data_IF_596981908825
#
_entry.id   IF_596981908825
#
_cell.length_a   1.000
_cell.length_b   1.000
_cell.length_c   1.000
_cell.angle_alpha   90.00
_cell.angle_beta   90.00
_cell.angle_gamma   90.00
#
_symmetry.space_group_name_H-M   'P 1'
#
loop_
_entity.id
_entity.type
_entity.pdbx_description
1 polymer ?
#
# COMPACT_ATOMS: atom_id res chain seq x y z
N UNK A 1 -13.40 -10.06 -12.79
CA UNK A 1 -12.33 -8.62 -12.78
C UNK A 1 -11.67 -9.06 -11.63
N UNK A 2 -9.88 -8.02 -12.11
CA UNK A 2 -9.46 -7.76 -10.61
C UNK A 2 -10.09 -6.99 -9.70
N UNK A 3 -9.80 -7.23 -8.67
CA UNK A 3 -9.60 -6.24 -7.32
C UNK A 3 -8.50 -5.31 -7.02
N UNK A 4 -8.94 -4.19 -6.94
CA UNK A 4 -8.26 -3.02 -6.24
C UNK A 4 -8.32 -3.43 -4.53
N UNK A 5 -7.10 -3.72 -4.16
CA UNK A 5 -6.36 -4.31 -2.78
C UNK A 5 -5.74 -3.18 -2.40
N UNK A 6 -6.19 -2.28 -0.80
CA UNK A 6 -5.00 -1.70 -0.60
C UNK A 6 -4.37 -2.76 0.96
N UNK A 7 -2.86 -3.00 0.40
CA UNK A 7 -2.29 -2.98 1.56
C UNK A 7 -1.78 -2.54 2.67
N UNK A 8 -1.71 -1.78 3.42
CA UNK A 8 -1.21 -1.28 4.57
C UNK A 8 -1.01 -1.78 6.42
N UNK A 9 0.52 -1.75 7.00
CA UNK A 9 0.31 -1.79 8.03
C UNK A 9 0.38 -0.79 8.62
N UNK A 10 -0.68 -0.46 10.20
CA UNK A 10 -1.09 0.42 10.70
C UNK A 10 -1.28 0.64 11.92
N UNK A 11 -0.78 1.86 12.60
CA UNK A 11 -1.16 1.86 14.62
C UNK A 11 -2.29 1.73 14.15
N UNK A 12 -2.46 1.93 16.09
CA UNK A 12 -4.05 1.61 16.41
C UNK A 12 -4.66 3.17 16.44
N UNK A 13 -3.58 4.39 16.93
CA UNK A 13 -4.14 5.82 16.35
C UNK A 13 -3.97 6.44 14.71
N UNK A 14 -4.03 4.98 13.75
CA UNK A 14 -4.26 5.58 12.47
C UNK A 14 -2.81 6.00 11.56
N UNK A 15 -1.99 5.58 12.02
CA UNK A 15 -0.56 6.14 11.38
C UNK A 15 0.20 5.03 10.40
N UNK A 16 0.67 5.36 9.49
CA UNK A 16 1.68 4.51 8.88
C UNK A 16 2.93 5.06 8.20
N UNK A 17 3.43 6.05 8.91
CA UNK A 17 4.37 5.79 9.14
C UNK A 17 5.39 7.23 10.52
N UNK A 18 6.26 7.60 11.05
CA UNK A 18 6.25 8.26 11.93
C UNK A 18 6.61 9.66 11.58
N UNK A 19 6.86 10.76 12.24
CA UNK A 19 7.11 12.01 12.02
C UNK A 19 8.53 12.37 10.64
N UNK A 20 8.54 13.56 9.98
CA UNK A 20 9.37 13.47 8.91
C UNK A 20 9.89 12.23 7.98
N UNK A 21 8.76 11.80 8.03
CA UNK A 21 8.47 10.85 6.50
C UNK A 21 9.09 11.50 5.27
N UNK A 22 10.18 10.99 4.78
CA UNK A 22 10.44 11.73 3.23
C UNK A 22 11.72 10.72 2.29
N UNK A 23 12.33 10.64 1.61
CA UNK A 23 13.14 10.15 0.98
C UNK A 23 14.31 9.64 1.30
N UNK A 24 14.83 10.77 2.37
CA UNK A 24 15.78 10.26 3.26
C UNK A 24 15.86 9.52 4.67
N UNK A 25 14.62 9.69 4.91
CA UNK A 25 13.95 9.22 6.22
C UNK A 25 12.76 8.30 5.74
N UNK A 26 12.93 7.07 5.23
CA UNK A 26 11.94 6.24 5.06
C UNK A 26 10.99 5.99 5.95
N UNK A 27 9.85 6.45 5.87
CA UNK A 27 9.05 5.63 7.60
C UNK A 27 8.81 6.89 8.63
N UNK A 28 9.94 7.52 8.45
CA UNK A 28 10.15 8.39 9.46
C UNK A 28 10.57 8.27 10.78
N UNK A 29 10.74 9.14 11.84
CA UNK A 29 11.60 9.15 12.81
C UNK A 29 10.97 7.86 13.88
N UNK A 30 11.66 7.38 15.16
CA UNK A 30 11.02 6.77 15.79
C UNK A 30 10.95 4.93 15.46
N UNK A 31 11.46 4.95 14.86
CA UNK A 31 11.34 3.50 14.55
C UNK A 31 10.18 2.80 13.74
N UNK A 32 9.32 4.02 13.54
CA UNK A 32 8.01 3.35 12.97
C UNK A 32 7.76 2.54 12.28
N UNK A 33 8.57 2.71 10.92
CA UNK A 33 8.54 1.56 9.50
C UNK A 33 8.98 0.49 9.99
N UNK A 34 10.05 0.21 11.04
CA UNK A 34 10.11 -1.62 11.68
C UNK A 34 9.20 -1.68 12.65
N UNK A 35 8.56 -1.16 13.65
CA UNK A 35 8.01 -1.22 14.44
C UNK A 35 6.56 -1.63 13.14
N UNK A 36 5.81 -1.17 12.97
CA UNK A 36 4.73 -1.35 11.83
C UNK A 36 4.78 -2.56 10.93
N UNK A 37 5.87 -3.44 10.59
CA UNK A 37 6.21 -4.06 9.45
C UNK A 37 6.96 -5.38 9.96
N UNK A 38 7.47 -5.45 11.44
CA UNK A 38 7.65 -6.46 11.87
C UNK A 38 6.93 -7.83 11.74
N UNK A 39 5.86 -8.14 12.47
CA UNK A 39 4.94 -9.19 11.97
C UNK A 39 5.09 -9.78 10.97
N UNK A 40 5.29 -9.67 9.83
CA UNK A 40 6.08 -9.93 8.31
C UNK A 40 6.89 -10.64 7.94
N UNK A 41 7.90 -10.14 9.16
CA UNK A 41 9.89 -10.54 8.92
C UNK A 41 10.01 -11.22 10.17
N UNK A 42 11.25 -12.16 9.68
CA UNK A 42 12.22 -13.19 10.60
C UNK A 42 12.98 -12.27 11.81
N UNK A 43 13.23 -12.37 12.74
CA UNK A 43 14.41 -11.93 13.51
C UNK A 43 15.60 -11.67 12.93
N UNK A 44 15.79 -11.68 11.50
CA UNK A 44 17.07 -11.81 10.69
C UNK A 44 16.64 -11.01 9.42
N UNK A 45 15.33 -10.77 9.68
CA UNK A 45 14.94 -9.21 8.50
C UNK A 45 14.20 -10.44 7.03
N UNK A 46 14.07 -11.47 6.93
CA UNK A 46 14.02 -12.08 5.85
C UNK A 46 12.28 -11.95 6.12
N UNK A 47 11.54 -12.73 4.96
CA UNK A 47 9.88 -12.26 4.87
C UNK A 47 9.43 -13.55 5.67
N UNK A 48 8.98 -13.71 6.01
CA UNK A 48 7.90 -15.18 6.94
C UNK A 48 7.36 -15.29 5.57
N UNK A 49 7.55 -17.09 5.65
CA UNK A 49 6.59 -17.49 4.52
C UNK A 49 6.12 -18.58 5.08
N UNK A 50 5.80 -18.53 6.81
CA UNK A 50 5.01 -19.60 7.27
C UNK A 50 3.90 -18.76 8.39
N UNK A 51 2.47 -19.82 8.46
CA UNK A 51 1.35 -19.10 8.79
C UNK A 51 0.97 -18.26 8.63
N UNK A 52 0.20 -17.19 9.13
CA UNK A 52 -0.52 -16.33 8.84
C UNK A 52 -0.12 -15.62 7.94
N UNK A 53 1.64 -15.39 8.45
CA UNK A 53 2.17 -13.75 8.06
C UNK A 53 2.59 -14.72 6.37
N UNK A 54 3.27 -15.72 5.98
CA UNK A 54 3.04 -16.58 4.75
C UNK A 54 1.91 -16.65 4.12
N UNK A 55 0.79 -16.28 4.20
CA UNK A 55 -0.07 -16.22 3.74
C UNK A 55 -0.65 -14.96 3.02
N UNK A 56 -0.34 -14.11 3.86
CA UNK A 56 -0.34 -12.58 3.64
C UNK A 56 0.89 -11.81 2.45
N UNK A 57 1.50 -12.40 2.65
CA UNK A 57 2.92 -12.36 1.78
C UNK A 57 2.72 -12.49 0.64
N UNK A 58 2.09 -14.31 0.59
CA UNK A 58 2.00 -14.97 -0.65
C UNK A 58 0.70 -14.36 -1.58
N UNK A 59 -0.27 -13.53 -0.85
CA UNK A 59 -1.63 -12.34 -1.33
C UNK A 59 -1.44 -11.34 -1.78
N UNK A 60 -0.16 -11.00 -1.06
CA UNK A 60 0.67 -9.93 -1.90
C UNK A 60 1.39 -9.64 -3.15
N UNK A 61 2.12 -10.86 -2.95
CA UNK A 61 2.88 -11.52 -4.67
C UNK A 61 2.30 -11.92 -5.19
N UNK A 62 1.00 -12.75 -5.14
CA UNK A 62 0.55 -13.15 -6.12
C UNK A 62 -0.40 -11.69 -7.05
N UNK A 63 -0.25 -10.47 -6.39
CA UNK A 63 -1.16 -9.75 -7.36
C UNK A 63 -0.10 -9.17 -9.10
N UNK A 64 -1.01 -8.77 -9.58
CA UNK A 64 -0.73 -8.17 -11.11
C UNK A 64 0.17 -6.96 -11.70
N UNK A 65 -0.40 -6.22 -10.66
CA UNK A 65 -0.04 -4.54 -10.68
C UNK A 65 0.25 -3.70 -9.37
N UNK A 66 0.90 -2.98 -9.15
CA UNK A 66 0.74 -1.81 -7.71
C UNK A 66 0.21 -0.62 -8.72
N UNK A 67 -0.33 0.09 -7.81
CA UNK A 67 -0.58 1.31 -8.14
C UNK A 67 0.01 2.08 -6.45
N UNK A 68 0.80 2.77 -6.41
CA UNK A 68 1.37 3.43 -5.28
C UNK A 68 1.85 5.07 -5.75
N UNK A 69 1.40 6.01 -4.22
CA UNK A 69 1.83 7.19 -4.51
C UNK A 69 3.28 7.75 -4.77
N UNK A 70 3.65 8.47 -5.59
CA UNK A 70 4.55 9.08 -5.97
C UNK A 70 6.13 8.69 -5.40
N UNK A 71 5.99 9.00 -3.76
CA UNK A 71 6.47 9.86 -2.08
C UNK A 71 6.86 8.67 -1.96
N UNK A 72 5.80 7.81 -1.75
CA UNK A 72 5.73 6.13 -1.88
C UNK A 72 7.01 5.54 -2.83
N UNK A 73 6.48 5.41 -4.16
CA UNK A 73 7.54 4.93 -5.12
C UNK A 73 9.29 5.93 -5.19
N UNK A 74 9.37 7.19 -5.06
CA UNK A 74 10.56 7.56 -4.59
C UNK A 74 11.29 7.27 -3.35
N UNK A 75 10.67 6.90 -2.31
CA UNK A 75 11.18 6.69 -0.99
C UNK A 75 12.15 4.90 -1.43
N UNK A 76 11.52 4.30 -2.13
CA UNK A 76 12.09 2.63 -2.37
C UNK A 76 12.86 2.83 -3.33
N UNK A 77 13.42 3.66 -4.24
CA UNK A 77 13.63 3.87 -5.62
C UNK A 77 13.07 3.02 -6.94
N UNK A 78 11.99 3.12 -6.42
CA UNK A 78 11.08 2.71 -7.50
C UNK A 78 11.29 1.22 -7.71
N UNK A 79 11.15 0.41 -6.17
CA UNK A 79 12.07 -0.83 -6.37
C UNK A 79 12.64 -1.48 -7.09
N UNK A 80 13.60 -0.49 -7.47
CA UNK A 80 14.79 -0.52 -8.82
C UNK A 80 13.92 -0.75 -10.12
N UNK A 81 12.79 -0.63 -10.23
CA UNK A 81 11.98 -0.58 -11.87
C UNK A 81 10.67 -2.09 -11.63
N UNK A 82 10.67 -2.50 -10.33
CA UNK A 82 9.12 -3.41 -10.22
C UNK A 82 9.06 -3.99 -8.94
N UNK A 83 7.46 -4.25 -8.25
CA UNK A 83 7.90 -4.41 -7.33
C UNK A 83 7.61 -6.17 -7.35
N UNK A 84 8.17 -6.88 -7.36
CA UNK A 84 8.58 -8.22 -7.33
C UNK A 84 8.09 -8.60 -8.90
N UNK A 85 8.89 -8.41 -10.23
CA UNK A 85 8.18 -8.18 -11.36
C UNK A 85 7.06 -7.67 -11.73
N UNK A 86 5.71 -7.25 -11.00
CA UNK A 86 4.55 -6.63 -11.69
C UNK A 86 5.04 -5.03 -11.68
N UNK A 87 4.43 -4.57 -13.04
CA UNK A 87 4.20 -3.00 -13.26
C UNK A 87 4.12 -1.89 -12.33
N UNK A 88 4.08 -1.19 -11.99
CA UNK A 88 4.45 -0.15 -11.11
C UNK A 88 3.64 1.22 -11.38
N UNK A 89 2.27 1.62 -11.18
CA UNK A 89 1.55 3.00 -11.59
C UNK A 89 1.68 3.84 -10.80
N UNK A 90 2.31 5.27 -11.07
CA UNK A 90 2.47 6.23 -10.26
C UNK A 90 1.60 7.26 -10.43
N UNK A 91 0.18 7.64 -9.58
CA UNK A 91 -0.71 8.73 -10.35
C UNK A 91 0.24 9.98 -9.91
N UNK A 92 0.50 11.02 -10.56
CA UNK A 92 1.19 12.53 -10.38
C UNK A 92 0.82 13.55 -11.52
N UNK A 93 0.55 14.46 -11.04
CA UNK A 93 0.61 15.40 -12.42
C UNK A 93 1.77 16.09 -12.84
N UNK A 94 3.07 16.01 -11.87
CA UNK A 94 4.38 16.42 -12.25
C UNK A 94 5.11 15.19 -12.81
N UNK A 95 5.37 15.74 -14.06
CA UNK A 95 6.28 14.27 -14.79
C UNK A 95 7.75 13.54 -13.77
N UNK A 96 8.18 12.42 -14.24
CA UNK A 96 9.05 11.62 -13.20
C UNK A 96 10.40 12.37 -13.38
N UNK A 97 10.90 12.17 -12.78
CA UNK A 97 12.91 12.32 -12.77
C UNK A 97 13.62 11.28 -13.83
N UNK A 98 14.59 12.00 -14.48
CA UNK A 98 15.34 10.93 -15.80
C UNK A 98 15.71 9.76 -15.06
N UNK A 99 15.77 9.12 -13.63
CA UNK A 99 16.15 7.91 -13.31
C UNK A 99 15.34 7.13 -13.60
N UNK A 100 13.99 7.41 -13.93
CA UNK A 100 12.71 6.45 -14.53
C UNK A 100 13.06 5.74 -15.68
N UNK A 101 13.45 6.48 -16.63
CA UNK A 101 13.63 6.03 -17.90
C UNK A 101 14.67 4.78 -18.08
N UNK A 102 15.08 4.32 -16.86
CA UNK A 102 15.85 2.77 -16.61
C UNK A 102 14.89 2.11 -15.93
N UNK A 103 13.60 2.35 -16.12
CA UNK A 103 12.57 1.34 -15.28
C UNK A 103 11.44 1.36 -15.96
N UNK A 104 11.23 0.50 -16.69
CA UNK A 104 10.85 0.49 -17.93
C UNK A 104 9.43 -0.57 -17.67
N UNK A 105 8.82 -0.80 -16.47
CA UNK A 105 7.63 -1.21 -15.88
C UNK A 105 7.48 -0.25 -14.81
N UNK A 106 7.71 0.76 -14.81
CA UNK A 106 7.33 1.85 -14.04
C UNK A 106 6.24 2.98 -14.61
N UNK A 107 5.20 2.98 -14.86
CA UNK A 107 4.33 4.44 -15.46
C UNK A 107 4.30 5.33 -14.53
N UNK A 108 3.76 6.66 -14.73
CA UNK A 108 3.90 8.07 -14.61
C UNK A 108 2.75 8.02 -15.09
N UNK A 109 1.32 8.53 -14.42
CA UNK A 109 -0.32 8.77 -15.09
C UNK A 109 -0.69 10.07 -14.40
N UNK A 110 -0.60 11.02 -15.30
CA UNK A 110 -0.51 12.37 -15.35
C UNK A 110 -2.65 12.73 -15.18
N UNK A 111 -3.17 11.72 -15.39
CA UNK A 111 -4.62 11.80 -15.85
C UNK A 111 -5.54 11.43 -14.05
N UNK A 112 -4.80 11.28 -13.29
CA UNK A 112 -5.29 10.89 -11.77
C UNK A 112 -5.15 9.81 -11.36
N UNK A 113 -6.26 9.30 -10.25
CA UNK A 113 -5.83 7.92 -9.73
C UNK A 113 -7.33 7.13 -10.73
N UNK A 114 -8.33 7.15 -11.22
CA UNK A 114 -8.92 6.35 -11.42
C UNK A 114 -8.15 6.23 -12.95
N UNK A 115 -7.41 6.87 -13.78
CA UNK A 115 -6.52 6.48 -15.09
C UNK A 115 -5.52 5.75 -14.58
N UNK A 116 -5.32 5.85 -13.16
CA UNK A 116 -3.91 4.71 -12.81
C UNK A 116 -4.25 3.49 -12.50
N UNK A 117 -5.44 3.65 -11.90
CA UNK A 117 -6.12 2.03 -11.51
C UNK A 117 -6.62 1.25 -12.85
N UNK A 118 -7.17 2.16 -13.32
CA UNK A 118 -7.76 1.62 -14.97
C UNK A 118 -6.53 0.94 -15.65
N UNK A 119 -5.29 1.45 -15.67
CA UNK A 119 -4.24 0.47 -16.62
C UNK A 119 -3.42 -0.42 -16.08
N UNK A 120 -3.25 -0.03 -14.49
CA UNK A 120 -3.12 -0.91 -13.64
C UNK A 120 -4.02 -2.36 -13.89
N UNK A 121 -5.50 -2.55 -13.77
CA UNK A 121 -5.97 -3.78 -13.84
C UNK A 121 -6.13 -4.00 -15.02
N UNK A 122 -5.98 -3.58 -16.24
CA UNK A 122 -5.54 -3.84 -18.00
C UNK A 122 -4.25 -4.21 -17.36
N UNK A 123 -3.22 -4.03 -16.57
CA UNK A 123 -2.23 -4.56 -16.64
C UNK A 123 -2.22 -5.96 -16.09
N UNK A 124 -2.83 -5.91 -14.83
CA UNK A 124 -2.93 -7.32 -13.80
C UNK A 124 -3.71 -8.88 -14.85
N UNK A 125 -4.75 -7.94 -15.33
CA UNK A 125 -5.15 -9.59 -16.19
C UNK A 125 -6.28 -9.90 -15.28
N UNK A 126 -6.07 -11.18 -14.93
CA UNK A 126 -7.24 -11.76 -14.14
C UNK A 126 -6.82 -11.56 -12.02
N UNK A 127 -5.68 -11.10 -12.48
CA UNK A 127 -4.76 -10.74 -10.84
C UNK A 127 -5.40 -9.87 -10.01
N UNK A 128 -5.37 -9.44 -8.85
CA UNK A 128 -5.56 -8.34 -8.38
C UNK A 128 -4.57 -7.21 -8.32
N UNK A 129 -5.11 -5.68 -8.16
CA UNK A 129 -4.07 -4.84 -8.68
C UNK A 129 -3.57 -4.31 -6.85
N UNK A 130 -2.59 -4.56 -5.79
CA UNK A 130 -1.89 -3.81 -5.04
C UNK A 130 -2.19 -2.36 -4.71
N UNK A 131 -2.73 -1.77 -4.43
CA UNK A 131 -2.76 -0.38 -3.67
C UNK A 131 -1.92 0.01 -2.59
N UNK A 132 -1.25 1.02 -2.86
CA UNK A 132 -0.07 1.59 -1.36
C UNK A 132 -0.57 2.82 -1.40
N UNK A 133 -0.06 2.89 0.19
CA UNK A 133 0.33 4.24 0.89
C UNK A 133 -1.08 5.55 0.95
N UNK A 134 -1.34 6.23 1.50
CA UNK A 134 -2.33 6.94 2.14
C UNK A 134 -2.91 8.07 0.57
N UNK A 135 -2.02 8.86 -0.03
CA UNK A 135 -2.68 9.69 -1.12
C UNK A 135 -3.52 8.29 -1.63
N UNK A 136 -2.78 7.78 -2.02
CA UNK A 136 -3.10 6.60 -3.46
C UNK A 136 -4.65 5.76 -2.46
N UNK A 137 -4.99 5.88 -1.40
CA UNK A 137 -6.13 4.90 -0.62
C UNK A 137 -7.12 6.01 -0.70
N UNK A 138 -7.06 7.13 -0.24
CA UNK A 138 -8.03 8.19 -0.41
C UNK A 138 -8.37 8.68 -1.37
N UNK A 139 -7.55 9.12 -2.21
CA UNK A 139 -8.11 9.26 -3.82
C UNK A 139 -8.75 8.13 -4.54
N UNK A 140 -8.71 7.08 -4.02
CA UNK A 140 -9.01 6.11 -4.76
C UNK A 140 -10.35 5.71 -4.10
N UNK A 141 -10.88 5.98 -3.23
CA UNK A 141 -12.23 5.81 -2.23
C UNK A 141 -12.49 7.13 -2.76
N UNK A 142 -12.22 8.55 -2.93
CA UNK A 142 -12.98 9.80 -3.26
C UNK A 142 -13.65 9.47 -4.63
N UNK A 143 -12.65 8.26 -5.23
CA UNK A 143 -13.31 8.03 -7.24
C UNK A 143 -13.79 6.83 -6.95
N UNK A 144 -14.77 6.35 -6.09
CA UNK A 144 -15.15 4.82 -5.83
C UNK A 144 -14.55 3.89 -6.75
N UNK A 145 -13.18 3.70 -7.16
CA UNK A 145 -11.83 2.77 -7.68
C UNK A 145 -11.26 1.70 -6.40
N UNK A 146 -11.50 1.92 -5.54
CA UNK A 146 -11.15 0.92 -4.14
C UNK A 146 -12.33 -0.11 -4.17
N UNK A 147 -11.96 -1.59 -4.57
CA UNK A 147 -12.70 -2.53 -4.18
C UNK A 147 -12.53 -3.42 -2.70
N UNK A 148 -11.33 -3.35 -2.11
CA UNK A 148 -11.06 -4.14 -0.95
C UNK A 148 -9.76 -3.21 -0.10
N UNK A 149 -9.57 -3.56 1.46
CA UNK A 149 -9.02 -3.14 1.97
C UNK A 149 -8.26 -4.46 2.93
N UNK A 150 -6.80 -4.46 3.15
CA UNK A 150 -6.24 -5.32 3.69
C UNK A 150 -4.89 -4.36 5.02
N UNK A 151 -5.90 -4.04 6.28
CA UNK A 151 -4.95 -3.43 7.31
C UNK A 151 -4.60 -4.69 7.96
N UNK A 152 -3.13 -4.32 8.20
CA UNK A 152 -2.29 -5.28 9.46
C UNK A 152 -2.40 -3.93 10.56
N UNK A 153 -3.38 -4.45 11.77
CA UNK A 153 -3.52 -3.05 12.27
C UNK A 153 -2.26 -3.78 13.16
N UNK A 154 -1.09 -2.93 13.91
CA UNK A 154 -0.86 -3.17 14.96
C UNK A 154 -0.94 -2.78 16.26
N UNK A 155 -0.69 -3.18 17.84
CA UNK A 155 -0.84 -2.72 18.94
C UNK A 155 0.24 -1.79 18.92
N UNK A 156 0.53 -0.61 18.97
CA UNK A 156 1.12 0.15 18.89
C UNK A 156 0.43 2.21 18.81
N UNK A 157 0.71 2.38 19.22
CA UNK A 157 0.14 4.22 19.26
C UNK A 157 1.38 5.32 18.72
N UNK A 158 1.45 5.30 17.51
CA UNK A 158 2.65 6.09 16.72
C UNK A 158 2.41 7.51 17.59
N UNK A 159 1.15 8.04 17.87
CA UNK A 159 1.33 9.61 18.85
C UNK A 159 1.12 10.66 17.57
N UNK A 160 2.10 10.55 16.49
CA UNK A 160 2.37 11.32 15.50
C UNK A 160 3.05 10.98 14.17
N UNK A 161 2.86 11.32 12.95
CA UNK A 161 3.40 10.91 11.66
C UNK A 161 2.39 11.13 10.36
N UNK A 162 2.14 10.34 9.68
CA UNK A 162 1.55 10.26 8.72
C UNK A 162 0.11 9.49 8.97
N UNK A 163 -0.84 10.09 8.57
CA UNK A 163 -2.34 9.29 8.86
C UNK A 163 -2.57 8.97 7.84
N UNK A 164 -2.98 7.38 7.75
CA UNK A 164 -3.29 6.52 6.33
C UNK A 164 -4.71 6.95 5.92
N UNK A 165 -5.84 7.56 6.96
CA UNK A 165 -7.05 8.66 6.63
C UNK A 165 -6.69 9.76 7.38
N UNK A 166 -6.94 10.88 6.70
CA UNK A 166 -6.35 12.36 7.21
C UNK A 166 -7.29 13.42 6.52
N UNK A 167 -8.48 12.97 6.90
CA UNK A 167 -9.76 14.60 6.17
C UNK A 167 -10.32 13.15 4.56
N UNK A 168 -11.90 12.82 4.69
CA UNK A 168 -12.21 12.87 3.70
C UNK A 168 -13.72 13.00 4.59
N UNK A 169 -14.77 13.36 3.87
CA UNK A 169 -16.13 14.12 4.13
C UNK A 169 -17.42 12.69 4.30
N UNK A 170 -16.18 11.87 3.51
CA UNK A 170 -17.47 10.98 2.94
C UNK A 170 -17.36 10.06 3.43
N UNK A 171 -18.56 9.42 4.61
CA UNK A 171 -18.88 8.27 5.07
C UNK A 171 -18.99 6.84 4.04
N UNK A 172 -17.87 6.18 4.46
CA UNK A 172 -17.47 4.62 3.50
C UNK A 172 -18.11 3.82 4.53
N UNK A 173 -18.74 2.44 3.70
CA UNK A 173 -19.62 1.67 4.30
C UNK A 173 -18.49 0.71 4.12
N UNK A 174 -18.01 -0.64 5.31
CA UNK A 174 -17.04 -1.62 4.82
C UNK A 174 -17.56 -2.66 5.78
N UNK A 175 -17.40 -3.74 4.92
CA UNK A 175 -18.01 -4.92 4.85
C UNK A 175 -16.47 -5.41 5.54
N UNK A 176 -16.34 -6.40 6.86
CA UNK A 176 -15.43 -7.61 7.20
C UNK A 176 -15.61 -8.38 6.48
N UNK A 177 -14.13 -8.83 5.73
CA UNK A 177 -14.45 -9.96 4.76
C UNK A 177 -13.77 -11.22 5.72
N UNK A 178 -12.61 -10.86 6.37
CA UNK A 178 -11.44 -11.41 6.74
C UNK A 178 -11.06 -11.53 8.03
N UNK A 179 -10.88 -11.76 9.02
CA UNK A 179 -10.19 -11.50 10.42
C UNK A 179 -9.13 -12.69 10.72
N UNK A 180 -7.69 -12.34 10.42
CA UNK A 180 -6.76 -13.13 11.38
C UNK A 180 -5.81 -12.37 12.51
N UNK A 181 -6.29 -13.00 13.50
CA UNK A 181 -5.23 -12.73 14.47
C UNK A 181 -4.47 -13.36 14.80
N UNK A 182 -2.83 -12.69 15.25
CA UNK A 182 -1.09 -13.20 15.14
C UNK A 182 -1.08 -12.52 16.72
N UNK A 183 -0.04 -13.08 17.16
CA UNK A 183 0.47 -11.95 18.77
C UNK A 183 0.80 -10.62 17.67
N UNK A 184 1.22 -10.78 16.49
CA UNK A 184 2.06 -9.51 16.82
C UNK A 184 1.12 -8.23 16.12
N UNK A 185 0.27 -8.82 15.50
CA UNK A 185 -0.84 -8.06 14.70
C UNK A 185 -2.38 -8.63 14.49
N UNK A 186 -3.45 -7.47 14.23
CA UNK A 186 -4.75 -8.26 14.08
C UNK A 186 -4.90 -7.43 12.51
N UNK A 187 -5.29 -8.44 11.12
CA UNK A 187 -4.96 -8.36 10.20
C UNK A 187 -6.57 -8.94 9.75
N UNK A 188 -7.21 -7.30 9.12
CA UNK A 188 -8.99 -7.51 8.79
C UNK A 188 -8.29 -7.16 7.64
N UNK A 189 -9.21 -7.85 6.42
CA UNK A 189 -9.41 -7.94 5.54
C UNK A 189 -11.26 -7.14 5.13
N UNK A 190 -11.27 -5.81 4.43
CA UNK A 190 -12.59 -5.35 4.36
C UNK A 190 -12.63 -5.20 3.21
N UNK A 191 -14.53 -5.06 2.61
CA UNK A 191 -14.66 -5.17 1.11
C UNK A 191 -15.80 -3.64 1.44
N UNK A 192 -14.93 -3.07 0.54
CA UNK A 192 -15.86 -1.36 0.08
C UNK A 192 -17.15 -1.42 -0.30
N UNK A 193 -18.61 -1.05 0.56
CA UNK A 193 -19.87 -1.37 0.30
C UNK A 193 -20.12 -0.09 -0.82
N UNK A 194 -20.67 -0.43 -2.00
CA UNK A 194 -20.93 0.86 -3.21
C UNK A 194 -22.60 1.17 -3.17
#
# INVERSE_FOLDING_TARGET
MSSSVLYMSMSLDGYIAGPNDNPNNPGGDGGAVERLHRWGFTETGDVLRSGPAGELADAMEATGAVVAGRRTVEQVDHWKGSHHGMPVFVPSHRPPGPSVANYPLVTYVSDGIASAMAQAKAAAGDRDVMVHGAYTAQRAFEAGVLDEIQIHQIPVLLGAGRRLFDGSPTRIELEVVRVIDTPEATHIRYRVLR
#
